data_IF_788656263066
#
_entry.id   IF_788656263066
#
_cell.length_a   1.000
_cell.length_b   1.000
_cell.length_c   1.000
_cell.angle_alpha   90.00
_cell.angle_beta   90.00
_cell.angle_gamma   90.00
#
_symmetry.space_group_name_H-M   'P 1'
#
loop_
_entity.id
_entity.type
_entity.pdbx_description
1 polymer ?
#
# COMPACT_ATOMS: atom_id res chain seq x y z
N UNK A 1 61.80 -15.11 -20.14
CA UNK A 1 62.12 -13.26 -19.87
C UNK A 1 61.07 -13.36 -19.18
N UNK A 2 61.18 -12.99 -17.85
CA UNK A 2 59.80 -12.50 -16.80
C UNK A 2 58.95 -13.14 -16.64
N UNK A 3 58.19 -13.63 -15.67
CA UNK A 3 58.40 -13.16 -13.77
C UNK A 3 57.72 -11.98 -13.21
N UNK A 4 57.13 -12.59 -12.04
CA UNK A 4 56.41 -11.53 -10.97
C UNK A 4 55.17 -11.19 -11.11
N UNK A 5 54.46 -10.94 -10.33
CA UNK A 5 54.05 -11.21 -8.82
C UNK A 5 52.66 -11.77 -8.44
N UNK A 6 52.06 -12.87 -8.06
CA UNK A 6 52.13 -13.37 -6.64
C UNK A 6 51.43 -12.59 -5.85
N UNK A 7 50.20 -12.51 -5.05
CA UNK A 7 49.72 -13.06 -3.63
C UNK A 7 48.23 -13.34 -4.05
N UNK A 8 47.74 -14.60 -3.27
CA UNK A 8 47.39 -15.00 -1.73
C UNK A 8 45.82 -14.50 -1.62
N UNK A 9 45.48 -15.28 -1.40
CA UNK A 9 45.31 -15.97 0.29
C UNK A 9 43.76 -17.48 0.22
N UNK A 10 44.39 -18.77 0.57
CA UNK A 10 43.33 -19.10 1.57
C UNK A 10 42.11 -18.71 2.33
N UNK A 11 41.24 -19.34 2.85
CA UNK A 11 40.23 -19.82 3.80
C UNK A 11 39.14 -19.96 3.64
N UNK A 12 38.43 -21.57 3.31
CA UNK A 12 37.90 -22.18 4.76
C UNK A 12 36.62 -21.73 4.92
N UNK A 13 35.32 -22.20 5.07
CA UNK A 13 34.18 -22.73 5.74
C UNK A 13 34.10 -24.21 6.29
N UNK A 14 34.41 -23.95 7.48
CA UNK A 14 33.65 -25.51 8.42
C UNK A 14 32.49 -25.63 8.65
N UNK A 15 31.67 -26.30 8.58
CA UNK A 15 30.16 -26.56 8.75
C UNK A 15 30.50 -26.26 10.26
N UNK A 16 29.11 -25.61 10.44
CA UNK A 16 28.12 -25.65 11.69
C UNK A 16 27.16 -25.97 11.58
N UNK A 17 26.42 -27.09 11.96
CA UNK A 17 25.23 -27.48 12.17
C UNK A 17 24.43 -26.74 13.32
N UNK A 18 23.50 -25.71 13.22
CA UNK A 18 22.36 -25.23 14.18
C UNK A 18 21.48 -26.13 13.53
N UNK A 19 21.47 -26.66 15.06
CA UNK A 19 20.19 -27.65 15.32
C UNK A 19 19.15 -26.32 16.14
N UNK A 20 18.60 -25.55 14.91
CA UNK A 20 17.41 -24.75 15.81
C UNK A 20 15.95 -25.39 16.21
N UNK A 21 15.51 -26.25 17.36
CA UNK A 21 14.61 -26.18 17.57
C UNK A 21 13.78 -25.22 17.65
N UNK A 22 13.01 -25.61 16.37
CA UNK A 22 11.82 -24.26 16.07
C UNK A 22 10.85 -24.44 17.02
N UNK A 23 10.54 -23.30 17.99
CA UNK A 23 9.78 -23.13 18.62
C UNK A 23 8.82 -22.78 17.59
N UNK A 24 7.66 -22.86 17.65
CA UNK A 24 6.70 -22.42 16.68
C UNK A 24 6.54 -20.70 16.73
N UNK A 25 7.06 -19.81 16.23
CA UNK A 25 6.33 -18.87 16.18
C UNK A 25 4.95 -18.73 15.67
N UNK A 26 4.02 -18.70 16.80
CA UNK A 26 2.67 -18.07 16.77
C UNK A 26 2.24 -17.36 16.16
N UNK A 27 1.20 -17.12 15.42
CA UNK A 27 0.62 -16.08 14.87
C UNK A 27 1.08 -14.66 15.47
N UNK A 28 0.95 -13.62 14.74
CA UNK A 28 1.21 -12.08 15.39
C UNK A 28 1.92 -11.52 13.74
N UNK A 29 1.13 -12.06 12.95
CA UNK A 29 0.95 -11.02 12.04
C UNK A 29 -0.52 -10.28 11.56
N UNK A 30 -1.48 -10.61 13.19
CA UNK A 30 -2.47 -9.79 12.84
C UNK A 30 -2.78 -8.75 12.70
N UNK A 31 -3.67 -7.93 11.79
CA UNK A 31 -4.50 -6.76 11.12
C UNK A 31 -4.41 -5.90 12.45
N UNK A 32 -3.81 -4.44 12.15
CA UNK A 32 -4.88 -3.80 12.97
C UNK A 32 -5.82 -3.43 12.38
N UNK A 33 -6.85 -3.14 12.96
CA UNK A 33 -8.50 -3.62 12.36
C UNK A 33 -8.86 -2.38 11.13
N UNK A 34 -9.73 -3.07 10.35
CA UNK A 34 -10.22 -2.10 9.49
C UNK A 34 -10.85 -1.06 10.39
N UNK A 35 -9.63 0.47 10.52
CA UNK A 35 -10.79 1.79 11.18
C UNK A 35 -12.48 1.98 11.16
N UNK A 36 -13.31 1.88 12.16
CA UNK A 36 -14.53 2.69 12.22
C UNK A 36 -14.67 3.59 11.65
N UNK A 37 -15.09 4.00 10.08
CA UNK A 37 -14.25 5.44 9.14
C UNK A 37 -15.54 5.65 9.10
N UNK A 38 -15.77 6.79 9.65
CA UNK A 38 -17.26 7.94 10.01
C UNK A 38 -17.05 9.20 9.51
N UNK A 39 -18.33 10.41 9.37
CA UNK A 39 -17.93 11.04 9.42
C UNK A 39 -19.23 12.06 10.31
N UNK A 40 -18.35 13.31 10.87
CA UNK A 40 -19.45 13.95 11.82
C UNK A 40 -19.17 15.73 11.10
N UNK A 41 -20.20 15.70 10.72
CA UNK A 41 -20.49 17.80 10.76
C UNK A 41 -20.66 18.40 11.59
N UNK A 42 -20.64 19.94 12.35
CA UNK A 42 -21.41 20.64 12.71
C UNK A 42 -22.49 21.22 12.34
N UNK A 43 -23.80 21.68 13.13
CA UNK A 43 -24.61 22.26 12.54
C UNK A 43 -24.55 23.72 11.93
N UNK A 44 -25.12 24.40 11.41
CA UNK A 44 -25.78 25.74 10.84
C UNK A 44 -26.03 26.65 11.96
N UNK A 45 -25.63 27.10 12.02
CA UNK A 45 -25.67 28.56 12.89
C UNK A 45 -25.76 28.12 14.85
N UNK A 46 -24.75 28.67 15.14
CA UNK A 46 -25.02 28.79 16.74
C UNK A 46 -24.34 27.40 17.69
N UNK A 47 -23.83 26.38 16.87
CA UNK A 47 -23.50 25.34 17.69
C UNK A 47 -22.03 25.10 16.50
N UNK A 48 -20.76 26.09 16.32
CA UNK A 48 -20.05 25.61 15.99
C UNK A 48 -18.63 25.25 16.95
N UNK A 49 -18.41 24.12 16.25
CA UNK A 49 -17.45 23.14 17.08
C UNK A 49 -17.92 22.14 17.84
N UNK A 50 -19.46 22.08 18.21
CA UNK A 50 -20.20 20.75 18.70
C UNK A 50 -20.77 20.38 17.44
N UNK A 51 -20.35 19.11 17.14
CA UNK A 51 -20.81 17.58 16.10
C UNK A 51 -22.47 17.78 16.30
N UNK A 52 -23.19 18.39 15.14
CA UNK A 52 -24.45 18.04 15.16
C UNK A 52 -25.12 16.87 14.74
N UNK A 53 -24.52 16.72 13.69
CA UNK A 53 -25.15 15.17 13.18
C UNK A 53 -23.91 14.30 12.43
N UNK A 54 -24.33 12.75 12.18
CA UNK A 54 -22.93 12.23 11.63
C UNK A 54 -23.60 11.42 10.94
N UNK A 55 -22.47 10.93 9.97
CA UNK A 55 -22.53 10.35 8.24
C UNK A 55 -22.38 8.89 8.58
N UNK A 56 -22.85 8.17 8.60
CA UNK A 56 -22.01 6.83 8.89
C UNK A 56 -22.87 5.59 7.71
N UNK A 57 -22.53 4.90 7.17
CA UNK A 57 -23.11 3.48 7.08
C UNK A 57 -24.02 2.30 7.62
N UNK A 58 -23.77 2.50 9.38
CA UNK A 58 -24.47 1.76 10.15
C UNK A 58 -24.99 2.26 10.79
N UNK A 59 -25.35 3.67 11.09
CA UNK A 59 -25.95 4.78 12.08
C UNK A 59 -25.97 6.38 11.69
N UNK A 60 -27.04 7.24 11.73
CA UNK A 60 -27.24 8.05 11.41
C UNK A 60 -28.07 8.95 10.64
N UNK A 61 -28.16 10.22 10.63
CA UNK A 61 -28.87 10.93 10.26
C UNK A 61 -29.02 11.18 9.02
N UNK A 62 -27.87 10.78 7.73
CA UNK A 62 -27.71 10.55 6.67
C UNK A 62 -26.96 9.24 6.28
N UNK A 63 -27.49 8.76 4.93
CA UNK A 63 -26.64 7.36 4.29
C UNK A 63 -25.32 7.89 3.86
N UNK A 64 -24.47 7.51 4.36
CA UNK A 64 -23.20 7.38 3.67
C UNK A 64 -22.57 5.95 3.39
N UNK A 65 -21.79 5.67 2.18
CA UNK A 65 -21.42 4.82 1.83
C UNK A 65 -20.10 4.12 2.37
N UNK A 66 -20.18 2.92 3.28
CA UNK A 66 -19.35 1.97 3.52
C UNK A 66 -17.73 2.26 3.97
N UNK A 67 -18.02 2.94 4.86
CA UNK A 67 -15.85 3.49 5.27
C UNK A 67 -15.66 3.84 4.10
N UNK A 68 -16.53 5.51 4.35
CA UNK A 68 -15.72 6.45 3.63
C UNK A 68 -15.79 7.85 4.95
N UNK A 69 -14.95 8.71 4.74
CA UNK A 69 -14.68 9.82 5.90
C UNK A 69 -14.54 11.41 4.57
N UNK A 70 -15.02 12.09 5.13
CA UNK A 70 -15.57 13.32 4.29
C UNK A 70 -15.28 14.36 5.17
N UNK A 71 -14.23 15.25 4.38
CA UNK A 71 -13.28 16.44 5.58
C UNK A 71 -13.23 17.54 4.80
N UNK A 72 -13.89 18.76 5.61
CA UNK A 72 -14.06 19.75 4.48
C UNK A 72 -14.78 21.07 5.52
N UNK A 73 -15.11 22.45 4.51
CA UNK A 73 -15.57 23.04 5.03
C UNK A 73 -17.34 23.30 4.54
N UNK A 74 -18.44 22.99 4.80
CA UNK A 74 -19.33 23.42 4.19
C UNK A 74 -20.48 24.43 4.64
N UNK A 75 -19.97 25.74 3.52
CA UNK A 75 -20.87 26.91 4.14
C UNK A 75 -20.17 27.45 5.91
N UNK A 76 -21.26 27.66 6.53
CA UNK A 76 -20.57 27.60 7.94
C UNK A 76 -20.41 26.25 9.01
N UNK A 77 -20.59 24.90 8.12
CA UNK A 77 -20.17 23.87 8.76
C UNK A 77 -18.70 23.15 8.77
N UNK A 78 -18.18 22.97 9.52
CA UNK A 78 -16.78 21.94 10.18
C UNK A 78 -17.37 20.24 9.50
N UNK A 79 -16.68 19.57 8.66
CA UNK A 79 -16.88 18.24 8.23
C UNK A 79 -15.43 17.76 8.44
N UNK A 80 -15.15 16.64 9.42
CA UNK A 80 -14.81 15.82 10.14
C UNK A 80 -14.81 14.42 9.49
N UNK A 81 -13.60 14.16 8.92
CA UNK A 81 -13.82 12.85 8.68
C UNK A 81 -12.62 11.63 10.09
N UNK A 82 -13.01 11.03 10.55
CA UNK A 82 -12.63 10.05 11.57
C UNK A 82 -12.65 9.01 11.36
N UNK A 83 -11.80 7.88 12.11
CA UNK A 83 -11.64 6.59 12.19
C UNK A 83 -11.32 6.22 13.81
N UNK A 84 -11.91 5.23 14.18
CA UNK A 84 -11.62 4.49 15.37
C UNK A 84 -10.69 2.68 15.18
N UNK A 85 -9.29 2.73 15.62
CA UNK A 85 -9.21 1.21 16.00
C UNK A 85 -9.31 1.10 17.47
N UNK A 86 -9.90 -0.23 17.76
CA UNK A 86 -10.30 -0.95 19.22
C UNK A 86 -8.51 -1.64 19.05
N UNK A 87 -8.21 -0.94 20.64
CA UNK A 87 -6.91 -1.47 21.06
C UNK A 87 -6.83 -2.38 22.29
N UNK A 88 -8.21 -3.08 22.20
CA UNK A 88 -8.57 -4.33 23.56
C UNK A 88 -7.56 -5.56 23.02
N UNK A 89 -6.49 -5.61 23.59
CA UNK A 89 -5.18 -6.65 23.90
C UNK A 89 -4.55 -6.36 22.41
N UNK A 90 -4.34 -5.19 22.03
CA UNK A 90 -3.08 -4.22 21.23
C UNK A 90 -1.99 -4.37 22.25
N UNK A 91 -0.43 -4.44 21.77
CA UNK A 91 0.63 -4.18 22.35
C UNK A 91 1.39 -2.95 21.86
N UNK A 92 2.29 -2.42 21.71
CA UNK A 92 2.91 -1.85 21.62
C UNK A 92 3.99 -2.09 20.14
N UNK A 93 4.27 -1.02 19.36
CA UNK A 93 4.82 -1.78 18.08
C UNK A 93 5.60 -1.07 17.74
N UNK A 94 6.86 -1.19 17.31
CA UNK A 94 7.78 -1.08 16.51
C UNK A 94 7.75 0.18 15.52
N UNK A 95 6.71 0.11 14.99
CA UNK A 95 5.82 1.33 13.65
C UNK A 95 4.59 0.76 13.26
N UNK A 96 3.99 1.53 13.32
CA UNK A 96 2.37 1.74 13.04
C UNK A 96 2.28 3.06 12.10
N UNK A 97 1.47 2.66 11.08
CA UNK A 97 1.11 3.68 10.08
C UNK A 97 -0.47 3.22 9.56
N UNK A 98 -0.62 4.70 9.52
CA UNK A 98 -2.57 4.52 9.20
C UNK A 98 -2.24 4.82 7.98
N UNK A 99 -3.02 4.15 6.18
CA UNK A 99 -3.53 4.38 5.42
C UNK A 99 -4.60 5.04 4.96
N UNK A 100 -5.22 5.46 4.23
CA UNK A 100 -6.17 5.82 3.38
C UNK A 100 -5.96 6.64 1.97
N UNK A 101 -6.73 6.67 1.04
CA UNK A 101 -7.26 6.72 -0.51
C UNK A 101 -7.69 7.79 -0.53
N UNK A 102 -7.96 8.84 -1.65
CA UNK A 102 -8.38 9.99 -1.78
C UNK A 102 -9.73 9.47 -2.66
N UNK A 103 -11.05 9.18 -1.91
CA UNK A 103 -12.02 7.97 -2.77
C UNK A 103 -12.63 9.43 -3.94
N UNK A 104 -12.89 10.70 -3.07
CA UNK A 104 -13.28 11.59 -4.97
C UNK A 104 -12.71 13.32 -4.11
N UNK A 105 -12.56 13.53 -5.58
CA UNK A 105 -12.49 15.47 -4.94
C UNK A 105 -13.77 16.63 -5.03
N UNK A 106 -14.58 15.89 -4.17
CA UNK A 106 -15.47 16.43 -3.55
C UNK A 106 -16.53 15.45 -2.35
N UNK A 107 -16.89 16.20 -1.83
CA UNK A 107 -17.62 15.90 -0.82
C UNK A 107 -19.26 14.80 -1.12
N UNK A 108 -20.00 14.02 -0.38
CA UNK A 108 -20.58 12.63 -0.65
C UNK A 108 -22.32 12.98 -1.12
N UNK A 109 -22.00 14.83 -0.97
CA UNK A 109 -23.65 15.56 -0.77
C UNK A 109 -23.33 16.99 -2.04
N UNK A 110 -23.25 15.83 -3.45
CA UNK A 110 -23.75 16.56 -4.55
C UNK A 110 -25.20 17.46 -4.64
N UNK A 111 -25.72 18.83 -4.69
CA UNK A 111 -24.64 19.55 -5.60
C UNK A 111 -24.23 20.49 -4.18
N UNK A 112 -24.06 20.36 -3.11
CA UNK A 112 -23.54 21.56 -2.32
C UNK A 112 -22.08 21.56 -1.83
N UNK A 113 -21.90 20.27 -1.52
CA UNK A 113 -20.43 20.14 -1.18
C UNK A 113 -19.94 19.48 -2.70
N UNK A 114 -20.57 19.90 -4.12
CA UNK A 114 -20.02 19.11 -5.19
C UNK A 114 -18.25 19.55 -5.51
N UNK A 115 -17.35 20.34 -4.76
CA UNK A 115 -15.98 20.64 -5.42
C UNK A 115 -15.17 20.86 -4.75
N UNK A 116 -13.84 20.39 -4.54
CA UNK A 116 -12.52 20.05 -3.34
C UNK A 116 -12.30 21.05 -2.72
N UNK A 117 -12.27 21.22 -1.02
CA UNK A 117 -11.80 21.89 -0.44
C UNK A 117 -10.55 22.21 -0.55
N UNK A 118 -10.19 23.96 -0.71
CA UNK A 118 -8.53 24.08 -0.91
C UNK A 118 -8.18 24.87 0.49
N UNK A 119 -7.23 23.98 1.13
CA UNK A 119 -6.37 23.92 1.97
C UNK A 119 -5.90 23.32 2.90
N UNK A 120 -5.39 23.21 4.13
CA UNK A 120 -4.39 21.95 4.53
C UNK A 120 -5.70 21.49 5.54
N UNK A 121 -5.65 20.45 5.49
CA UNK A 121 -6.21 19.36 6.54
C UNK A 121 -5.21 18.59 7.42
N UNK A 122 -5.52 18.72 9.07
CA UNK A 122 -4.68 18.70 10.49
C UNK A 122 -5.37 17.24 10.41
N UNK A 123 -4.71 16.15 10.78
CA UNK A 123 -4.59 14.77 11.23
C UNK A 123 -4.29 15.02 12.54
N UNK A 124 -5.17 14.85 13.46
CA UNK A 124 -5.18 14.39 15.20
C UNK A 124 -5.43 13.40 15.59
N UNK A 125 -4.94 13.06 16.87
CA UNK A 125 -5.28 11.59 17.41
C UNK A 125 -6.62 11.87 18.17
N UNK A 126 -7.21 11.41 18.76
CA UNK A 126 -8.02 11.28 20.11
C UNK A 126 -8.52 9.67 20.57
N UNK A 127 -8.61 10.22 22.09
CA UNK A 127 -9.53 8.89 22.46
C UNK A 127 -10.47 8.74 22.65
N UNK A 128 -10.27 7.38 21.47
CA UNK A 128 -11.69 7.34 20.96
C UNK A 128 -12.80 6.29 22.03
N UNK A 129 -14.06 5.68 21.53
CA UNK A 129 -14.64 4.83 22.66
C UNK A 129 -15.36 3.30 21.87
N UNK A 130 -14.69 3.17 20.72
CA UNK A 130 -15.40 2.22 19.66
C UNK A 130 -16.89 2.39 19.16
N UNK A 131 -17.77 3.81 19.21
CA UNK A 131 -18.82 3.94 18.50
C UNK A 131 -18.68 4.76 17.91
N UNK A 132 -19.61 5.34 16.84
CA UNK A 132 -19.91 6.06 15.98
C UNK A 132 -20.75 7.37 16.28
N UNK A 133 -19.96 8.21 17.02
CA UNK A 133 -20.93 9.02 17.89
C UNK A 133 -20.48 10.67 17.70
N UNK A 134 -20.93 11.44 18.18
CA UNK A 134 -20.85 13.13 18.25
C UNK A 134 -19.65 13.30 19.02
N UNK A 135 -19.81 12.28 20.46
CA UNK A 135 -18.71 12.60 21.16
C UNK A 135 -17.20 12.86 20.30
N UNK A 136 -16.69 12.04 19.51
CA UNK A 136 -15.79 12.03 19.12
C UNK A 136 -15.47 13.20 18.44
N UNK A 137 -16.26 13.98 17.74
CA UNK A 137 -16.14 15.42 17.15
C UNK A 137 -15.84 16.45 18.01
N UNK A 138 -16.10 16.03 19.57
CA UNK A 138 -15.65 17.29 20.52
C UNK A 138 -14.46 16.37 21.66
N UNK A 139 -14.01 15.46 21.13
CA UNK A 139 -12.97 14.67 21.95
C UNK A 139 -11.80 15.28 21.85
N UNK A 140 -11.03 15.94 22.90
CA UNK A 140 -9.81 16.71 23.18
C UNK A 140 -8.61 16.13 22.41
N UNK A 141 -8.18 16.46 21.93
CA UNK A 141 -6.92 15.93 21.06
C UNK A 141 -5.94 15.16 21.44
N UNK A 142 -5.74 13.57 21.67
CA UNK A 142 -4.46 13.26 22.53
C UNK A 142 -2.61 14.28 21.85
N UNK A 143 -3.07 14.46 20.75
CA UNK A 143 -1.96 15.06 19.95
C UNK A 143 -1.86 15.27 18.44
N UNK A 144 -1.62 16.43 17.85
CA UNK A 144 -1.19 16.38 15.82
C UNK A 144 -0.27 15.40 15.91
N UNK A 145 -0.65 14.66 14.92
CA UNK A 145 0.22 13.27 13.98
C UNK A 145 0.54 14.35 12.37
N UNK A 146 0.03 14.91 11.88
CA UNK A 146 0.46 15.95 10.86
C UNK A 146 -0.44 16.80 10.10
N UNK A 147 -0.01 17.44 9.65
CA UNK A 147 -0.79 18.81 8.79
C UNK A 147 -0.25 18.08 7.31
N UNK A 148 -1.48 18.09 6.32
CA UNK A 148 -1.42 18.29 4.81
C UNK A 148 -2.14 19.27 4.24
N UNK A 149 -0.86 19.47 2.75
CA UNK A 149 -1.97 20.59 2.02
C UNK A 149 -2.83 19.41 0.96
N UNK A 150 -4.09 20.03 1.01
CA UNK A 150 -5.19 19.26 -0.59
C UNK A 150 -4.46 19.68 -2.27
N UNK A 151 -3.38 20.48 -1.71
CA UNK A 151 -2.64 21.03 -3.31
C UNK A 151 -1.67 19.86 -3.89
N UNK A 152 -2.90 19.47 -5.03
CA UNK A 152 -2.29 18.14 -5.82
C UNK A 152 -3.16 16.92 -5.14
N UNK A 153 -3.62 16.76 -4.66
CA UNK A 153 -4.34 15.58 -4.17
C UNK A 153 -4.78 15.60 -5.46
N UNK A 154 -5.23 14.15 -5.95
CA UNK A 154 -6.18 13.94 -6.82
C UNK A 154 -7.36 12.77 -6.69
N UNK A 155 -8.04 11.94 -7.34
CA UNK A 155 -8.66 10.71 -6.80
C UNK A 155 -7.67 9.94 -6.90
N UNK A 156 -7.39 8.65 -5.88
CA UNK A 156 -6.82 7.66 -5.87
C UNK A 156 -5.48 7.65 -5.45
N UNK A 157 -5.31 9.32 -4.63
CA UNK A 157 -4.26 9.80 -4.29
C UNK A 157 -3.80 8.93 -2.53
N UNK A 158 -2.80 8.35 -2.48
CA UNK A 158 -2.75 7.25 -1.28
C UNK A 158 -2.06 7.92 -0.18
N UNK A 159 -2.15 8.38 1.22
CA UNK A 159 -1.64 9.01 2.07
C UNK A 159 -1.36 7.80 3.32
N UNK A 160 0.07 8.12 3.48
CA UNK A 160 0.27 7.16 4.43
C UNK A 160 1.09 7.73 5.88
N UNK A 161 0.45 7.66 7.26
CA UNK A 161 0.90 8.39 8.18
C UNK A 161 1.44 7.78 9.10
N UNK A 162 2.87 7.53 9.50
CA UNK A 162 3.42 7.53 10.89
C UNK A 162 2.44 7.97 12.50
N UNK A 163 2.09 6.78 12.98
CA UNK A 163 0.92 6.87 14.01
C UNK A 163 2.00 6.37 14.99
N UNK A 164 2.96 6.33 15.40
CA UNK A 164 3.83 5.04 16.12
C UNK A 164 3.87 5.79 17.18
N UNK A 165 4.18 6.96 17.22
CA UNK A 165 4.61 7.49 18.64
C UNK A 165 3.10 7.66 19.80
N UNK A 166 2.06 8.02 19.17
CA UNK A 166 0.94 8.27 19.63
C UNK A 166 0.24 7.14 20.05
N UNK A 167 -0.07 6.11 18.87
CA UNK A 167 -0.50 4.38 19.08
C UNK A 167 0.16 4.31 20.60
N UNK A 168 1.34 4.50 20.62
CA UNK A 168 2.30 3.26 21.32
C UNK A 168 1.87 4.25 23.18
N UNK A 169 2.09 5.36 22.76
CA UNK A 169 1.24 6.30 23.97
C UNK A 169 0.22 5.95 24.24
N UNK A 170 -1.06 5.63 23.59
CA UNK A 170 -2.38 5.16 23.81
C UNK A 170 -2.03 3.55 24.30
N UNK A 171 -1.77 2.99 24.14
CA UNK A 171 -1.31 1.41 24.76
C UNK A 171 -0.65 2.01 26.07
N UNK A 172 0.31 2.88 26.17
CA UNK A 172 1.23 2.90 27.68
C UNK A 172 0.43 3.77 28.81
N UNK A 173 -1.29 4.26 27.93
CA UNK A 173 -2.34 4.81 28.58
C UNK A 173 -3.34 3.73 28.80
N UNK A 174 -3.44 2.71 28.60
CA UNK A 174 -4.50 1.90 27.84
C UNK A 174 -5.29 2.11 27.73
N UNK A 175 -5.25 3.03 26.91
CA UNK A 175 -7.09 3.42 26.08
C UNK A 175 -7.61 2.30 25.28
N UNK A 176 -8.71 2.35 25.23
CA UNK A 176 -9.63 1.30 24.85
C UNK A 176 -9.36 1.26 23.45
N UNK A 177 -9.82 2.51 22.92
CA UNK A 177 -9.72 2.72 21.22
C UNK A 177 -8.52 4.14 20.81
N UNK A 178 -7.91 3.61 19.64
CA UNK A 178 -7.56 5.16 19.31
C UNK A 178 -8.46 5.76 17.84
N UNK A 179 -8.64 7.04 18.67
CA UNK A 179 -9.28 8.04 17.19
C UNK A 179 -8.48 8.31 16.34
N UNK A 180 -8.56 8.21 14.90
CA UNK A 180 -7.95 9.56 14.09
C UNK A 180 -9.10 10.15 13.67
N UNK A 181 -8.87 11.83 13.64
CA UNK A 181 -9.47 12.45 12.93
C UNK A 181 -8.94 13.52 12.05
N UNK A 182 -9.48 13.64 10.62
CA UNK A 182 -9.20 14.97 9.92
C UNK A 182 -10.33 16.12 9.68
N UNK A 183 -9.30 17.23 10.31
CA UNK A 183 -9.83 18.39 10.36
C UNK A 183 -9.32 19.60 9.66
N UNK A 184 -9.95 20.88 9.23
CA UNK A 184 -9.61 22.07 8.79
C UNK A 184 -8.99 21.81 10.07
N UNK A 185 -7.16 21.95 9.15
CA UNK A 185 -6.01 23.16 9.83
C UNK A 185 -6.51 24.25 10.49
N UNK A 186 -6.16 24.78 11.61
CA UNK A 186 -6.24 25.60 12.04
C UNK A 186 -5.71 26.86 11.40
N UNK A 187 -6.51 27.95 11.32
CA UNK A 187 -5.94 29.34 10.22
C UNK A 187 -6.39 29.64 8.96
N UNK A 188 -6.72 28.42 8.34
CA UNK A 188 -6.47 27.94 7.01
C UNK A 188 -8.47 28.75 6.45
N UNK A 189 -8.02 29.67 5.59
CA UNK A 189 -9.25 30.35 4.91
C UNK A 189 -10.14 29.17 4.56
N UNK A 190 -11.26 29.43 4.78
CA UNK A 190 -12.55 28.50 4.85
C UNK A 190 -13.40 28.50 3.24
N UNK A 191 -12.29 28.68 2.13
CA UNK A 191 -13.36 28.54 0.66
C UNK A 191 -13.85 27.06 1.41
N UNK A 192 -15.04 27.16 0.96
CA UNK A 192 -15.84 25.68 0.82
C UNK A 192 -15.43 24.68 0.41
N UNK A 193 -16.50 23.40 0.17
CA UNK A 193 -16.16 22.09 -0.19
C UNK A 193 -15.58 21.17 0.54
N UNK A 194 -15.44 19.90 0.20
CA UNK A 194 -14.84 18.96 1.31
C UNK A 194 -14.35 18.08 0.17
N UNK A 195 -13.51 17.13 0.76
CA UNK A 195 -12.92 15.57 0.45
C UNK A 195 -13.13 14.42 0.86
N UNK A 196 -13.38 13.19 0.04
CA UNK A 196 -13.86 12.46 0.61
C UNK A 196 -12.50 11.23 0.49
N UNK A 197 -12.64 10.31 1.39
CA UNK A 197 -11.51 9.49 2.02
C UNK A 197 -12.33 7.88 1.89
N UNK A 198 -10.86 6.75 1.49
CA UNK A 198 -11.42 5.62 2.00
C UNK A 198 -11.07 5.46 3.24
N UNK A 199 -11.74 3.78 3.51
CA UNK A 199 -11.29 3.36 5.15
C UNK A 199 -9.74 3.65 5.18
N UNK A 200 -9.69 4.42 6.80
CA UNK A 200 -8.30 4.18 7.78
C UNK A 200 -7.97 3.25 7.82
N UNK A 201 -6.80 2.92 7.08
CA UNK A 201 -6.27 1.21 7.64
C UNK A 201 -5.32 1.63 8.70
N UNK A 202 -5.39 1.09 10.19
CA UNK A 202 -4.04 0.94 10.64
C UNK A 202 -3.55 -0.09 10.91
N UNK A 203 -2.06 -0.26 10.33
CA UNK A 203 -1.33 -1.57 10.43
C UNK A 203 -0.08 -1.52 10.76
N UNK A 204 0.63 -2.44 11.49
CA UNK A 204 1.55 -2.56 11.77
C UNK A 204 2.70 -2.31 10.82
N UNK A 205 3.94 -1.46 10.61
CA UNK A 205 5.17 -1.35 10.09
C UNK A 205 6.44 -1.62 10.43
N UNK A 206 7.18 -1.91 9.75
CA UNK A 206 8.77 -1.91 10.26
C UNK A 206 8.88 -0.13 10.03
N UNK A 207 9.49 0.54 10.95
CA UNK A 207 9.57 1.77 11.11
C UNK A 207 11.14 1.62 10.43
N UNK A 208 10.69 2.09 8.67
CA UNK A 208 11.56 2.70 7.98
C UNK A 208 11.71 3.84 8.34
N UNK A 209 12.21 4.75 8.85
CA UNK A 209 13.43 5.68 8.71
C UNK A 209 13.95 5.80 7.53
N UNK A 210 13.14 6.26 6.09
CA UNK A 210 14.09 6.19 5.12
C UNK A 210 15.06 6.37 4.37
N UNK A 211 16.05 6.28 5.57
CA UNK A 211 17.83 6.76 4.84
C UNK A 211 17.64 5.14 4.04
N UNK A 212 18.45 5.48 2.94
CA UNK A 212 18.64 4.87 1.55
C UNK A 212 20.05 4.10 1.90
N UNK A 213 20.12 2.64 2.29
CA UNK A 213 20.78 1.49 1.90
C UNK A 213 20.60 0.46 1.48
N UNK A 214 21.63 0.11 0.28
CA UNK A 214 21.19 -0.55 -0.45
C UNK A 214 21.43 -2.10 0.39
N UNK A 215 20.57 -3.26 0.00
CA UNK A 215 20.22 -4.52 0.70
C UNK A 215 20.42 -5.60 -0.49
N UNK A 216 21.52 -6.48 0.35
CA UNK A 216 21.95 -7.23 -1.04
C UNK A 216 20.77 -8.82 -0.97
N UNK A 217 21.05 -9.21 -2.09
CA UNK A 217 19.94 -10.14 -2.80
C UNK A 217 19.94 -11.26 -1.56
N UNK A 218 18.74 -12.13 -1.96
CA UNK A 218 18.42 -13.61 -1.10
C UNK A 218 17.98 -13.35 0.45
N UNK A 219 16.61 -13.37 -0.11
CA UNK A 219 15.23 -14.12 0.49
C UNK A 219 13.98 -13.21 0.60
N UNK A 220 12.92 -13.46 -0.38
CA UNK A 220 11.82 -13.43 0.19
C UNK A 220 10.93 -14.04 -1.79
N UNK A 221 11.26 -15.12 -2.36
CA UNK A 221 10.74 -15.60 -3.44
C UNK A 221 9.28 -15.77 -3.53
N UNK A 222 8.87 -16.51 -2.41
CA UNK A 222 7.45 -16.91 -2.58
C UNK A 222 6.13 -16.30 -1.17
N UNK A 223 6.57 -15.04 -0.56
CA UNK A 223 5.78 -14.25 0.23
C UNK A 223 5.05 -12.53 -0.74
N UNK A 224 5.50 -12.60 -1.75
CA UNK A 224 4.83 -11.27 -2.45
C UNK A 224 4.45 -11.49 -3.84
N UNK A 225 3.29 -12.18 -4.47
CA UNK A 225 2.56 -12.42 -5.15
C UNK A 225 1.25 -11.95 -5.00
N UNK A 226 1.23 -11.08 -4.50
CA UNK A 226 -0.35 -9.99 -4.56
C UNK A 226 -0.30 -9.24 -5.72
N UNK A 227 -0.87 -9.18 -6.78
CA UNK A 227 -0.82 -8.29 -7.80
C UNK A 227 -1.82 -7.07 -7.30
N UNK A 228 -1.54 -6.13 -7.64
CA UNK A 228 -2.20 -4.84 -7.76
C UNK A 228 -1.71 -4.17 -9.08
N UNK A 229 -2.63 -4.65 -10.13
CA UNK A 229 -2.93 -3.77 -11.34
C UNK A 229 -3.45 -2.69 -10.86
N UNK A 230 -2.38 -1.41 -11.25
CA UNK A 230 -2.83 -0.40 -11.70
C UNK A 230 -2.30 0.63 -12.53
N UNK A 231 -3.75 0.66 -13.65
CA UNK A 231 -3.35 1.20 -14.38
C UNK A 231 -3.85 2.88 -14.77
N UNK A 232 -2.75 3.33 -14.92
CA UNK A 232 -3.07 4.90 -14.84
C UNK A 232 -2.07 5.70 -16.04
N UNK A 233 -2.59 6.95 -16.48
CA UNK A 233 -2.31 7.50 -17.29
C UNK A 233 -1.23 8.78 -17.25
N UNK A 234 -0.76 8.98 -17.79
CA UNK A 234 0.72 10.05 -18.08
C UNK A 234 -0.10 11.19 -17.91
N UNK A 235 0.59 11.75 -16.94
CA UNK A 235 0.82 13.40 -16.92
C UNK A 235 1.80 13.62 -16.46
N UNK A 236 2.49 14.72 -17.26
CA UNK A 236 3.74 14.90 -17.64
C UNK A 236 4.31 16.67 -16.60
N UNK A 237 4.76 16.16 -16.01
CA UNK A 237 5.88 17.70 -15.88
C UNK A 237 6.36 17.21 -14.32
N UNK A 238 7.91 16.81 -14.78
CA UNK A 238 9.21 17.71 -13.90
C UNK A 238 8.93 17.51 -12.27
N UNK A 239 9.90 16.31 -11.80
CA UNK A 239 10.92 16.34 -11.11
C UNK A 239 11.27 14.78 -11.10
N UNK A 240 12.98 14.89 -11.05
CA UNK A 240 13.48 13.96 -10.77
C UNK A 240 13.43 13.35 -9.46
N UNK A 241 12.99 11.25 -9.61
CA UNK A 241 12.54 10.90 -8.33
C UNK A 241 12.28 9.29 -9.25
N UNK A 242 13.11 7.92 -8.67
CA UNK A 242 13.37 6.92 -9.56
C UNK A 242 12.12 6.05 -8.79
N UNK A 243 11.24 5.66 -9.25
CA UNK A 243 10.26 4.73 -9.35
C UNK A 243 9.95 3.75 -10.61
N UNK A 244 10.18 2.68 -10.02
CA UNK A 244 10.12 1.62 -10.92
C UNK A 244 8.38 1.56 -11.05
N UNK A 245 8.19 1.24 -12.45
CA UNK A 245 6.99 1.25 -13.29
C UNK A 245 6.46 -0.04 -13.54
N UNK A 246 5.83 -0.46 -12.99
CA UNK A 246 5.03 -1.63 -13.59
C UNK A 246 3.91 -1.37 -14.16
N UNK A 247 4.01 -1.20 -15.57
CA UNK A 247 2.97 -1.49 -16.35
C UNK A 247 2.97 -2.12 -17.72
N UNK A 248 2.21 -3.04 -17.49
CA UNK A 248 1.67 -4.08 -19.10
C UNK A 248 1.60 -3.20 -20.27
N UNK A 249 2.74 -3.20 -20.84
CA UNK A 249 3.23 -2.33 -22.23
C UNK A 249 3.34 -3.45 -23.61
N UNK A 250 2.69 -4.69 -23.18
CA UNK A 250 2.32 -5.11 -24.46
C UNK A 250 3.52 -4.62 -25.60
N UNK A 251 4.25 -4.67 -26.28
CA UNK A 251 4.77 -4.35 -27.78
C UNK A 251 3.73 -5.19 -28.76
N UNK A 252 2.37 -4.84 -28.85
CA UNK A 252 1.10 -5.61 -29.95
C UNK A 252 1.03 -4.73 -30.70
N UNK A 253 2.30 -4.29 -31.04
CA UNK A 253 1.80 -2.93 -32.51
C UNK A 253 1.33 -1.84 -32.04
N UNK A 254 0.19 -1.38 -31.36
CA UNK A 254 0.05 -0.30 -30.56
C UNK A 254 1.12 1.66 -30.48
N UNK A 255 2.47 1.06 -30.61
CA UNK A 255 3.45 1.87 -30.72
C UNK A 255 3.68 2.27 -29.07
N UNK A 256 2.65 2.22 -28.00
CA UNK A 256 2.56 2.51 -26.59
C UNK A 256 3.32 1.48 -25.63
N UNK A 257 4.00 0.30 -26.53
CA UNK A 257 5.02 -0.34 -25.71
C UNK A 257 5.80 0.14 -24.89
N UNK A 258 6.43 -0.79 -23.92
CA UNK A 258 7.99 -0.78 -23.20
C UNK A 258 8.84 0.25 -23.92
N UNK A 259 9.05 0.22 -24.86
CA UNK A 259 9.94 1.07 -26.05
C UNK A 259 9.72 2.18 -26.44
N UNK A 260 8.59 2.87 -26.22
CA UNK A 260 8.33 3.99 -26.03
C UNK A 260 8.67 4.94 -24.86
N UNK A 261 8.19 4.02 -23.95
CA UNK A 261 8.20 4.70 -22.57
C UNK A 261 9.36 4.93 -22.28
N UNK A 262 10.51 3.97 -22.32
CA UNK A 262 11.93 3.57 -22.16
C UNK A 262 13.15 4.89 -21.85
N UNK A 263 13.03 6.26 -23.28
CA UNK A 263 13.48 7.11 -23.08
C UNK A 263 12.80 8.17 -22.39
N UNK A 264 11.28 7.89 -21.99
CA UNK A 264 10.56 8.96 -20.84
C UNK A 264 11.15 8.63 -19.44
N UNK A 265 11.40 7.15 -19.22
CA UNK A 265 11.43 6.99 -17.40
C UNK A 265 12.92 6.32 -17.50
N UNK A 266 13.67 7.32 -16.84
CA UNK A 266 14.74 6.88 -16.12
C UNK A 266 15.09 6.12 -14.86
N UNK A 267 13.66 5.12 -14.34
CA UNK A 267 13.89 3.99 -13.59
C UNK A 267 13.50 3.10 -13.77
N UNK A 268 13.36 1.91 -13.43
CA UNK A 268 13.57 0.54 -13.95
C UNK A 268 12.13 0.18 -14.44
N UNK A 269 12.17 0.01 -15.48
CA UNK A 269 10.75 -0.58 -15.89
C UNK A 269 10.79 -2.51 -16.17
N UNK A 270 9.24 -2.84 -15.75
CA UNK A 270 8.84 -3.90 -15.83
C UNK A 270 8.30 -3.82 -16.38
N UNK A 271 7.87 -5.39 -17.80
CA UNK A 271 7.46 -5.52 -18.66
C UNK A 271 6.65 -6.64 -18.50
N UNK A 272 5.04 -6.80 -18.60
CA UNK A 272 4.81 -7.80 -18.35
C UNK A 272 3.42 -7.74 -19.52
N UNK A 273 2.88 -9.13 -19.99
CA UNK A 273 2.00 -9.62 -21.06
C UNK A 273 2.56 -9.93 -22.41
N UNK A 274 1.97 -11.74 -22.08
CA UNK A 274 2.22 -12.83 -22.67
C UNK A 274 4.28 -12.98 -24.00
N UNK A 275 4.94 -12.48 -23.13
CA UNK A 275 6.42 -12.58 -22.95
C UNK A 275 6.66 -14.40 -23.19
N UNK A 276 7.79 -14.94 -23.62
CA UNK A 276 7.96 -15.87 -23.80
C UNK A 276 9.67 -15.91 -23.49
N UNK A 277 10.41 -16.94 -22.85
CA UNK A 277 11.66 -16.77 -22.49
C UNK A 277 12.34 -15.27 -23.75
N UNK A 278 12.50 -15.88 -24.80
CA UNK A 278 13.31 -15.41 -26.25
C UNK A 278 12.74 -13.90 -26.29
N UNK A 279 11.46 -13.51 -26.03
CA UNK A 279 10.79 -12.36 -26.43
C UNK A 279 11.39 -11.67 -25.35
N UNK A 280 11.09 -12.24 -24.19
CA UNK A 280 11.66 -11.70 -22.76
C UNK A 280 13.40 -11.25 -22.92
N UNK A 281 14.23 -12.31 -23.33
CA UNK A 281 15.55 -11.94 -22.94
C UNK A 281 15.90 -11.06 -24.48
N UNK A 282 14.83 -10.77 -25.58
CA UNK A 282 15.44 -9.35 -26.15
C UNK A 282 15.05 -8.41 -25.57
N UNK A 283 14.04 -8.21 -25.15
CA UNK A 283 13.61 -6.69 -24.64
C UNK A 283 14.67 -6.24 -23.60
N UNK A 284 15.54 -7.60 -22.88
CA UNK A 284 16.01 -7.36 -21.38
C UNK A 284 17.95 -6.93 -22.10
N UNK A 285 17.73 -7.77 -23.40
CA UNK A 285 19.52 -7.31 -24.00
C UNK A 285 19.24 -5.87 -24.51
N UNK A 286 18.33 -5.47 -25.66
CA UNK A 286 17.54 -4.52 -26.04
C UNK A 286 17.85 -3.27 -25.11
N UNK A 287 17.71 -3.31 -23.79
CA UNK A 287 17.70 -2.57 -22.70
C UNK A 287 16.26 -1.69 -22.87
N UNK A 288 15.32 -2.82 -23.26
CA UNK A 288 14.10 -1.54 -23.26
C UNK A 288 13.42 -1.85 -21.71
N UNK A 289 13.64 -2.63 -21.20
CA UNK A 289 13.19 -2.75 -19.61
C UNK A 289 14.45 -3.37 -18.47
N UNK A 290 13.98 -3.33 -17.77
CA UNK A 290 14.50 -3.97 -16.33
C UNK A 290 14.40 -5.41 -15.46
N UNK A 291 13.24 -5.93 -15.79
CA UNK A 291 12.72 -6.99 -16.08
C UNK A 291 11.60 -7.20 -16.53
N UNK A 292 11.26 -8.93 -16.75
CA UNK A 292 9.92 -8.95 -17.57
C UNK A 292 8.89 -10.15 -16.11
N UNK A 293 8.04 -9.48 -16.43
CA UNK A 293 6.55 -10.18 -15.50
C UNK A 293 5.98 -12.04 -16.02
N UNK A 294 6.13 -13.15 -15.65
CA UNK A 294 5.33 -13.84 -16.15
C UNK A 294 4.42 -13.96 -15.46
N UNK A 295 2.80 -14.05 -15.95
CA UNK A 295 1.86 -14.86 -14.96
C UNK A 295 1.75 -16.08 -15.50
N UNK A 296 1.03 -16.53 -16.80
CA UNK A 296 0.21 -17.63 -16.86
C UNK A 296 1.40 -18.80 -17.14
N UNK A 297 2.93 -18.64 -17.19
CA UNK A 297 3.55 -19.36 -16.85
C UNK A 297 3.88 -19.71 -15.74
N UNK A 298 3.99 -18.87 -14.46
CA UNK A 298 3.96 -19.09 -13.28
C UNK A 298 3.16 -20.23 -12.60
N UNK A 299 2.06 -19.71 -13.11
CA UNK A 299 0.65 -20.58 -12.53
C UNK A 299 1.12 -22.35 -12.82
N UNK A 300 1.41 -22.59 -13.99
CA UNK A 300 2.05 -23.76 -14.67
C UNK A 300 3.40 -24.67 -13.88
N UNK A 301 4.19 -23.43 -13.56
CA UNK A 301 5.81 -24.04 -13.35
C UNK A 301 6.32 -23.22 -12.38
N UNK A 302 6.27 -23.73 -11.14
CA UNK A 302 6.69 -23.09 -9.87
C UNK A 302 7.61 -22.51 -9.87
N UNK A 303 8.75 -23.29 -10.88
CA UNK A 303 9.98 -23.33 -11.24
C UNK A 303 10.23 -22.77 -12.06
N UNK A 304 9.33 -22.02 -12.56
CA UNK A 304 9.50 -21.72 -13.74
C UNK A 304 11.36 -20.87 -14.70
N UNK A 305 11.63 -20.01 -13.13
CA UNK A 305 13.30 -19.84 -13.16
C UNK A 305 14.43 -20.53 -13.84
N UNK A 306 14.30 -21.68 -12.93
CA UNK A 306 14.89 -23.04 -13.03
C UNK A 306 14.84 -23.63 -14.52
N UNK A 307 13.43 -23.65 -15.22
CA UNK A 307 13.12 -24.12 -16.74
C UNK A 307 13.87 -23.16 -17.19
N UNK A 308 13.74 -21.87 -17.43
CA UNK A 308 14.14 -20.74 -18.43
C UNK A 308 16.35 -21.16 -18.11
N UNK A 309 16.53 -21.17 -17.28
CA UNK A 309 17.82 -21.40 -17.14
C UNK A 309 18.64 -22.79 -17.79
N UNK A 310 18.09 -23.43 -17.91
CA UNK A 310 18.14 -24.94 -18.36
C UNK A 310 17.82 -24.87 -19.68
N UNK A 311 17.04 -23.98 -20.20
CA UNK A 311 16.05 -24.28 -21.35
C UNK A 311 15.05 -25.46 -21.36
N UNK A 312 14.66 -25.59 -20.41
CA UNK A 312 13.86 -27.43 -19.98
C UNK A 312 12.25 -27.40 -20.38
N UNK A 313 11.68 -28.02 -20.69
CA UNK A 313 10.23 -28.04 -21.11
C UNK A 313 9.19 -27.14 -20.12
N UNK A 314 8.19 -26.41 -20.46
CA UNK A 314 7.64 -26.19 -19.74
C UNK A 314 6.15 -26.94 -19.88
N UNK A 315 5.64 -26.83 -18.15
CA UNK A 315 4.16 -27.50 -18.32
C UNK A 315 3.15 -26.35 -19.11
N UNK A 316 2.00 -27.21 -19.83
CA UNK A 316 1.08 -26.42 -20.71
C UNK A 316 0.04 -25.69 -19.40
N UNK A 317 -0.32 -24.65 -19.25
CA UNK A 317 -1.26 -24.10 -18.49
C UNK A 317 -2.84 -24.29 -18.93
N UNK A 318 -3.31 -25.11 -18.01
CA UNK A 318 -4.98 -25.14 -18.15
C UNK A 318 -5.79 -23.85 -17.38
N UNK A 319 -6.52 -23.33 -18.43
CA UNK A 319 -7.35 -21.93 -18.43
C UNK A 319 -8.79 -22.44 -17.58
N UNK A 320 -8.94 -23.34 -17.48
CA UNK A 320 -9.82 -23.73 -16.81
C UNK A 320 -10.00 -23.76 -15.11
N UNK A 321 -8.92 -24.04 -15.22
CA UNK A 321 -8.49 -24.09 -13.16
C UNK A 321 -7.99 -22.48 -12.70
N UNK A 322 -8.26 -21.56 -13.57
CA UNK A 322 -7.37 -20.25 -13.13
C UNK A 322 -8.16 -19.54 -12.27
N UNK A 323 -9.74 -20.15 -11.96
CA UNK A 323 -10.04 -19.14 -11.10
C UNK A 323 -11.33 -20.11 -10.38
N UNK A 324 -11.52 -20.04 -8.45
CA UNK A 324 -11.98 -21.03 -7.56
C UNK A 324 -11.65 -22.64 -7.75
N UNK A 325 -12.07 -23.29 -7.36
CA UNK A 325 -11.51 -25.07 -7.51
C UNK A 325 -11.11 -25.08 -6.24
N UNK A 326 -10.09 -26.30 -6.46
CA UNK A 326 -9.78 -27.00 -5.17
C UNK A 326 -8.16 -26.95 -5.45
N UNK A 327 -7.42 -28.11 -5.24
CA UNK A 327 -5.33 -27.83 -5.47
C UNK A 327 -5.33 -28.07 -7.12
N UNK A 328 -6.40 -28.36 -7.71
CA UNK A 328 -6.08 -29.09 -8.91
C UNK A 328 -5.55 -27.61 -10.34
N UNK A 329 -4.58 -27.72 -10.44
CA UNK A 329 -4.56 -26.60 -11.62
C UNK A 329 -3.77 -25.28 -10.95
N UNK A 330 -3.48 -25.93 -9.54
CA UNK A 330 -3.17 -24.68 -9.04
C UNK A 330 -2.00 -25.20 -7.88
N UNK A 331 -1.41 -26.34 -7.00
CA UNK A 331 -0.52 -26.70 -6.41
C UNK A 331 -0.11 -27.60 -6.84
N UNK A 332 -0.36 -28.13 -7.83
CA UNK A 332 -0.31 -30.09 -8.37
C UNK A 332 0.40 -30.14 -9.62
N UNK A 333 0.74 -28.70 -9.98
CA UNK A 333 1.82 -28.99 -11.22
C UNK A 333 3.07 -29.19 -10.86
N UNK A 334 4.10 -30.03 -11.24
CA UNK A 334 5.05 -30.88 -11.25
C UNK A 334 6.54 -29.95 -11.24
N UNK A 335 7.26 -29.87 -10.40
CA UNK A 335 8.40 -29.17 -10.69
C UNK A 335 9.32 -30.24 -11.60
N UNK A 336 10.36 -29.71 -11.70
CA UNK A 336 11.42 -30.27 -12.76
C UNK A 336 12.09 -31.32 -11.91
N UNK A 337 12.09 -32.75 -12.23
CA UNK A 337 12.66 -34.00 -11.81
C UNK A 337 14.64 -33.35 -11.32
N UNK A 338 14.68 -33.52 -10.32
CA UNK A 338 16.22 -33.57 -9.73
C UNK A 338 16.72 -34.01 -10.50
N UNK A 339 17.81 -34.01 -11.78
CA UNK A 339 19.03 -34.68 -11.71
C UNK A 339 18.86 -35.30 -11.28
N UNK A 340 19.01 -36.86 -11.92
CA UNK A 340 19.96 -37.99 -10.68
C UNK A 340 21.32 -37.30 -10.58
N UNK A 341 22.07 -37.17 -9.73
CA UNK A 341 23.84 -37.34 -10.01
C UNK A 341 24.04 -38.98 -9.84
N UNK A 342 24.10 -38.93 -10.97
CA UNK A 342 25.07 -40.23 -11.56
C UNK A 342 26.58 -39.91 -10.87
N UNK A 343 26.40 -41.37 -10.23
CA UNK A 343 27.62 -41.25 -8.95
C UNK A 343 29.18 -41.31 -9.73
#
# INVERSE_FOLDING_TARGET
MKAKKWLGMALAFAGALVVSVGTEVSAQDAAIAEGLSFTVADGYVGSAGEGTHFHSNQQGEFDTPPGKAEVGSLFEEEVRGLAEYDLTGMEQQEAVFVTFTVYAESGLFAPDNGFPFVGNIAVVAYAGNNAEDLSDFQATPLGEVTTFSTAGLTEGSVLSLDITEIYNEAIARGLPSLGIRLQVAPGTETGGGAWTFDNFLAHPGRSHHWELRPLPPILSLIARMQLTVSISFCSFLQRKLWRIFLQSFPDDGTGLGSSHFRPLFQSNIIAAGAYTRETGEAMLAEGKVDAIAYGRLFIANPDLPQRFALNAPLNAYDRATFYGGDTRGYTDYPFLEPLEKTA
#
